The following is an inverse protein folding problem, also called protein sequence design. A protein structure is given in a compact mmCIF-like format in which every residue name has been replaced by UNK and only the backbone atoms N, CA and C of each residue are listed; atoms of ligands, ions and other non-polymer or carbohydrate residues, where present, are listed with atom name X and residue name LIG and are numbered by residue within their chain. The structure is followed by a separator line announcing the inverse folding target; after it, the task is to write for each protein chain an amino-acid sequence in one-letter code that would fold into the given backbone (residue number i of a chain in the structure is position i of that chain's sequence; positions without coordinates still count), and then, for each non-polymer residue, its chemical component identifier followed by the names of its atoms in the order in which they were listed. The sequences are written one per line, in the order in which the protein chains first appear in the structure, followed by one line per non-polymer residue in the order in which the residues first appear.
data_IF_260720216094
#
_entry.id   IF_260720216094
#
_cell.length_a   1.000
_cell.length_b   1.000
_cell.length_c   1.000
_cell.angle_alpha   90.00
_cell.angle_beta   90.00
_cell.angle_gamma   90.00
#
_symmetry.space_group_name_H-M   'P 1'
#
loop_
_entity.id
_entity.type
_entity.pdbx_description
1 polymer ?
#
# COMPACT_ATOMS: atom_id res chain seq x y z
N UNK A 1 4.16 -9.01 -8.02
CA UNK A 1 5.81 -9.18 -8.04
C UNK A 1 6.67 -9.89 -7.28
N UNK A 2 5.99 -9.92 -6.09
CA UNK A 2 6.96 -10.20 -5.38
C UNK A 2 7.63 -11.83 -4.98
N UNK A 3 6.59 -12.61 -5.69
CA UNK A 3 6.82 -13.96 -5.99
C UNK A 3 8.36 -14.18 -7.04
N UNK A 4 8.58 -13.70 -8.16
CA UNK A 4 9.38 -13.54 -9.46
C UNK A 4 10.68 -13.22 -8.18
N UNK A 5 10.76 -12.18 -7.13
CA UNK A 5 11.85 -11.86 -6.36
C UNK A 5 11.88 -13.42 -5.34
N UNK A 6 11.28 -13.79 -4.58
CA UNK A 6 11.72 -15.07 -3.96
C UNK A 6 11.67 -15.67 -4.65
N UNK A 7 11.25 -15.79 -6.12
CA UNK A 7 12.11 -17.23 -6.88
C UNK A 7 13.53 -17.12 -6.74
N UNK A 8 13.80 -15.86 -7.80
CA UNK A 8 15.84 -14.91 -7.69
C UNK A 8 16.03 -15.78 -5.99
N UNK A 9 15.88 -14.89 -5.23
CA UNK A 9 16.65 -15.43 -3.59
C UNK A 9 16.82 -16.51 -3.56
N UNK A 10 15.78 -17.78 -3.69
CA UNK A 10 16.20 -18.79 -3.54
C UNK A 10 17.14 -19.41 -4.84
N UNK A 11 17.34 -18.89 -5.59
CA UNK A 11 18.25 -19.60 -6.66
C UNK A 11 19.21 -18.85 -6.28
N UNK A 12 19.46 -17.54 -6.02
CA UNK A 12 20.66 -17.21 -5.30
C UNK A 12 21.04 -17.87 -3.86
N UNK A 13 20.21 -18.39 -3.45
CA UNK A 13 20.56 -19.32 -2.49
C UNK A 13 21.42 -20.33 -2.85
N UNK A 14 20.88 -21.11 -3.99
CA UNK A 14 21.20 -22.84 -4.42
C UNK A 14 22.63 -22.04 -5.29
N UNK A 15 22.97 -21.25 -5.77
CA UNK A 15 24.57 -20.51 -5.90
C UNK A 15 25.69 -21.19 -5.23
N UNK A 16 26.83 -22.27 -6.14
CA UNK A 16 27.94 -21.75 -5.41
C UNK A 16 28.56 -20.54 -4.49
N UNK A 17 28.77 -20.73 -3.42
CA UNK A 17 29.65 -19.73 -2.47
C UNK A 17 30.63 -19.23 -3.20
N UNK A 18 31.36 -19.29 -3.92
CA UNK A 18 31.83 -18.55 -4.60
C UNK A 18 31.89 -17.82 -5.89
N UNK A 19 30.48 -17.49 -6.16
CA UNK A 19 29.42 -17.07 -7.05
C UNK A 19 29.78 -15.54 -6.11
N UNK A 20 29.56 -14.31 -7.14
CA UNK A 20 29.42 -12.91 -6.98
C UNK A 20 27.56 -12.42 -6.35
N UNK A 21 26.96 -12.98 -7.42
CA UNK A 21 25.63 -12.72 -6.54
C UNK A 21 25.44 -13.47 -5.04
N UNK A 22 25.77 -14.61 -5.07
CA UNK A 22 25.93 -15.08 -3.67
C UNK A 22 26.49 -14.54 -1.97
N UNK A 23 27.85 -14.23 -2.76
CA UNK A 23 28.76 -13.67 -1.65
C UNK A 23 28.50 -12.00 -1.80
N UNK A 24 27.65 -11.34 -2.72
CA UNK A 24 27.06 -9.96 -2.61
C UNK A 24 25.82 -10.15 -1.55
N UNK A 25 25.10 -11.10 -1.84
CA UNK A 25 23.49 -11.31 -1.08
C UNK A 25 23.99 -11.43 0.54
N UNK A 26 25.12 -12.45 0.83
CA UNK A 26 25.17 -12.74 2.07
C UNK A 26 26.41 -11.54 3.26
N UNK A 27 27.19 -11.01 1.87
CA UNK A 27 28.38 -10.02 2.40
C UNK A 27 27.58 -8.69 3.26
N UNK A 28 28.45 -8.40 4.12
CA UNK A 28 28.24 -7.31 4.77
C UNK A 28 29.40 -5.84 5.05
N UNK A 29 28.67 -5.02 4.76
CA UNK A 29 29.66 -3.71 4.29
C UNK A 29 30.22 -3.74 5.79
N UNK A 30 31.74 -3.48 6.08
CA UNK A 30 32.21 -3.86 7.38
C UNK A 30 32.44 -2.28 7.91
N UNK A 31 32.87 -0.82 7.14
CA UNK A 31 33.20 -0.18 8.04
C UNK A 31 32.40 1.48 7.15
N UNK A 32 30.77 1.14 6.55
CA UNK A 32 29.84 1.58 6.30
C UNK A 32 29.14 2.70 7.80
N UNK A 33 28.71 3.39 7.45
CA UNK A 33 27.54 4.40 8.28
C UNK A 33 26.79 4.82 7.38
N UNK A 34 25.49 4.57 7.88
CA UNK A 34 24.08 4.76 7.27
C UNK A 34 23.85 6.49 7.79
N UNK A 35 23.07 7.11 6.42
CA UNK A 35 22.93 8.19 6.55
C UNK A 35 21.43 8.15 7.81
N UNK A 36 21.88 9.58 8.72
CA UNK A 36 20.44 9.45 9.19
C UNK A 36 19.14 10.25 8.99
N UNK A 37 17.66 9.45 9.22
CA UNK A 37 17.01 9.78 8.79
C UNK A 37 16.07 8.66 8.36
N UNK A 38 15.74 8.61 6.78
CA UNK A 38 14.97 7.15 5.97
C UNK A 38 16.22 6.70 5.28
N UNK A 39 17.15 6.05 5.45
CA UNK A 39 17.69 5.55 4.62
C UNK A 39 16.63 4.28 3.66
N UNK A 40 17.21 3.83 2.60
CA UNK A 40 16.68 3.19 1.73
C UNK A 40 16.53 1.89 2.22
N UNK A 41 15.95 1.07 2.09
CA UNK A 41 15.88 -0.51 2.96
C UNK A 41 16.62 -0.98 2.26
N UNK A 42 17.64 -2.41 2.61
CA UNK A 42 18.86 -3.47 2.43
C UNK A 42 18.02 -4.13 1.27
N UNK A 43 18.38 -4.92 0.22
CA UNK A 43 17.59 -6.02 -0.40
C UNK A 43 17.04 -6.98 0.71
N UNK A 44 18.55 -7.41 1.43
CA UNK A 44 17.83 -8.41 2.74
C UNK A 44 16.31 -7.89 3.43
N UNK A 45 16.48 -6.79 3.94
CA UNK A 45 15.61 -6.21 4.21
C UNK A 45 13.99 -6.19 4.01
N UNK A 46 13.92 -5.74 2.55
CA UNK A 46 12.98 -6.02 1.69
C UNK A 46 12.36 -7.34 1.30
N UNK A 47 14.05 -8.82 1.25
CA UNK A 47 13.62 -9.85 1.39
C UNK A 47 12.60 -10.78 2.47
N UNK A 48 12.91 -9.96 3.64
CA UNK A 48 12.57 -10.61 4.80
C UNK A 48 11.06 -10.16 5.30
N UNK A 49 10.01 -8.93 4.62
CA UNK A 49 8.97 -8.09 4.76
C UNK A 49 8.71 -8.88 3.99
N UNK A 50 9.06 -8.94 2.53
CA UNK A 50 8.34 -10.25 1.37
C UNK A 50 8.26 -11.68 1.71
N UNK A 51 8.79 -12.10 2.46
CA UNK A 51 9.06 -13.73 2.70
C UNK A 51 7.97 -13.70 4.19
N UNK A 52 7.67 -12.64 4.44
CA UNK A 52 6.66 -12.79 5.88
C UNK A 52 5.56 -12.51 5.61
N UNK A 53 5.09 -11.42 4.45
CA UNK A 53 3.95 -11.85 4.03
C UNK A 53 3.44 -13.03 3.25
N UNK A 54 4.20 -13.45 2.90
CA UNK A 54 4.15 -14.67 2.14
C UNK A 54 4.27 -15.90 3.55
N UNK A 55 4.09 -15.74 4.17
CA UNK A 55 4.23 -16.73 5.53
C UNK A 55 5.27 -17.74 5.76
N UNK A 56 6.63 -17.24 4.81
CA UNK A 56 7.56 -18.09 4.41
C UNK A 56 8.59 -18.03 5.88
N UNK A 57 8.34 -16.36 6.79
CA UNK A 57 9.26 -16.51 7.57
C UNK A 57 8.25 -16.81 9.13
N UNK A 58 7.46 -17.68 9.02
CA UNK A 58 7.19 -18.79 10.14
C UNK A 58 8.20 -20.15 10.27
N UNK A 59 9.04 -19.99 9.40
CA UNK A 59 10.40 -20.61 9.17
C UNK A 59 11.32 -20.45 9.75
N UNK A 60 11.68 -18.99 9.91
CA UNK A 60 12.86 -18.42 10.36
C UNK A 60 13.06 -18.49 11.47
N UNK A 61 12.29 -18.23 12.37
CA UNK A 61 11.93 -18.56 13.82
C UNK A 61 12.64 -20.04 14.74
N UNK A 62 13.04 -21.14 13.35
CA UNK A 62 13.27 -22.38 13.51
C UNK A 62 13.55 -23.69 13.05
N UNK A 63 13.34 -23.07 11.57
CA UNK A 63 13.91 -23.42 10.43
C UNK A 63 14.51 -22.81 9.60
N UNK A 64 15.97 -22.97 9.26
CA UNK A 64 16.55 -21.93 8.59
C UNK A 64 15.52 -21.90 7.12
N UNK A 65 15.08 -20.60 6.72
CA UNK A 65 14.74 -20.57 5.45
C UNK A 65 15.39 -21.05 4.20
N UNK A 66 16.95 -20.73 4.43
CA UNK A 66 17.85 -21.49 3.91
C UNK A 66 18.17 -22.80 3.41
N UNK A 67 17.16 -23.62 4.39
CA UNK A 67 17.34 -25.57 4.59
C UNK A 67 15.91 -25.21 3.52
N UNK A 68 15.16 -24.86 3.52
CA UNK A 68 13.91 -24.91 2.49
C UNK A 68 13.75 -24.36 1.51
N UNK A 69 15.05 -23.62 1.12
CA UNK A 69 15.92 -23.33 -0.01
C UNK A 69 16.98 -24.25 -0.66
N UNK A 70 17.61 -25.14 -0.73
CA UNK A 70 17.90 -26.01 -0.85
C UNK A 70 17.00 -26.76 -1.81
N UNK A 71 16.14 -27.32 -1.78
CA UNK A 71 14.73 -27.85 -2.61
C UNK A 71 14.50 -26.72 -3.26
N UNK A 72 14.35 -26.80 -4.46
CA UNK A 72 13.71 -26.00 -5.87
C UNK A 72 12.66 -26.42 -6.09
N UNK A 73 11.84 -27.55 -5.29
CA UNK A 73 10.30 -27.33 -5.87
C UNK A 73 9.68 -27.28 -4.35
N UNK A 74 10.67 -27.73 -2.93
CA UNK A 74 9.98 -27.34 -1.69
C UNK A 74 9.83 -25.60 -1.41
N UNK A 75 11.10 -25.09 -2.03
CA UNK A 75 11.02 -23.49 -2.09
C UNK A 75 9.98 -22.46 -3.28
N UNK A 76 9.76 -23.12 -4.61
CA UNK A 76 8.86 -23.21 -5.16
C UNK A 76 7.55 -23.86 -4.55
N UNK A 77 7.17 -24.59 -3.73
CA UNK A 77 5.76 -24.87 -3.57
C UNK A 77 5.03 -24.05 -1.93
N UNK A 78 6.10 -23.59 -1.20
CA UNK A 78 5.93 -22.66 -0.39
C UNK A 78 6.07 -21.09 -1.15
N UNK A 79 6.10 -20.94 -1.46
CA UNK A 79 5.79 -19.83 -2.61
C UNK A 79 4.63 -19.44 -2.78
N UNK A 80 4.19 -20.66 -3.45
CA UNK A 80 2.98 -20.66 -4.41
C UNK A 80 1.82 -21.19 -2.97
N UNK A 81 2.29 -21.70 -2.01
CA UNK A 81 1.38 -21.56 -0.72
C UNK A 81 1.41 -20.18 -0.21
N UNK A 82 2.24 -19.39 0.58
CA UNK A 82 2.20 -18.17 0.11
C UNK A 82 1.67 -16.97 -0.73
N UNK A 83 1.42 -17.26 -1.72
CA UNK A 83 0.63 -16.41 -2.49
C UNK A 83 -0.92 -17.04 -2.72
N UNK A 84 -1.52 -18.41 -2.28
CA UNK A 84 -2.92 -18.17 -1.93
C UNK A 84 -2.94 -17.56 -1.02
N UNK A 85 -2.55 -17.91 0.10
CA UNK A 85 -3.16 -17.04 1.46
C UNK A 85 -2.58 -15.74 1.00
N UNK A 86 -2.02 -15.22 0.75
CA UNK A 86 -1.88 -13.74 0.19
C UNK A 86 -3.37 -13.01 -0.68
N UNK A 87 -3.65 -14.03 -1.23
CA UNK A 87 -4.50 -13.85 -2.44
C UNK A 87 -5.92 -13.68 -1.72
N UNK A 88 -5.88 -14.96 -0.65
CA UNK A 88 -7.52 -14.88 -0.18
C UNK A 88 -7.28 -14.03 1.04
N UNK A 89 -6.60 -13.18 1.41
CA UNK A 89 -6.11 -12.14 2.56
C UNK A 89 -6.67 -10.73 1.61
N UNK A 90 -6.61 -10.49 0.60
CA UNK A 90 -6.72 -9.79 -0.57
C UNK A 90 -8.09 -9.62 -1.11
N UNK A 91 -8.81 -10.78 -1.48
CA UNK A 91 -10.40 -10.89 -1.12
C UNK A 91 -11.02 -10.49 -0.31
N UNK A 92 -10.30 -11.22 0.89
CA UNK A 92 -10.70 -10.67 2.29
C UNK A 92 -11.11 -8.89 2.50
N UNK A 93 -10.53 -8.43 2.47
CA UNK A 93 -10.01 -7.22 2.46
C UNK A 93 -10.84 -6.21 1.63
N UNK A 94 -10.83 -6.59 0.24
CA UNK A 94 -11.97 -6.08 -0.77
C UNK A 94 -13.11 -6.18 -0.50
N UNK A 95 -13.76 -7.90 0.40
CA UNK A 95 -14.59 -8.03 0.36
C UNK A 95 -15.54 -6.83 1.84
N UNK A 96 -14.45 -6.69 2.99
CA UNK A 96 -14.77 -5.81 3.69
C UNK A 96 -15.22 -4.31 3.50
N UNK A 97 -14.52 -3.98 2.47
CA UNK A 97 -14.52 -2.47 2.04
C UNK A 97 -15.76 -2.52 1.54
N UNK A 98 -16.45 -3.30 0.65
CA UNK A 98 -17.53 -3.40 -0.22
C UNK A 98 -18.74 -3.61 0.77
N UNK A 99 -18.94 -4.34 1.88
CA UNK A 99 -19.77 -4.73 3.18
C UNK A 99 -19.45 -3.04 3.79
N UNK A 100 -18.35 -2.43 4.20
CA UNK A 100 -18.05 -0.48 4.61
C UNK A 100 -19.19 0.15 3.84
N UNK A 101 -18.83 0.55 2.45
CA UNK A 101 -19.61 0.82 1.46
C UNK A 101 -21.10 1.23 1.65
N UNK A 102 -21.60 -0.43 1.95
CA UNK A 102 -22.94 -0.53 2.09
C UNK A 102 -23.49 -0.43 3.76
N UNK A 103 -23.21 0.03 4.42
CA UNK A 103 -23.33 0.08 5.89
C UNK A 103 -22.87 2.10 6.11
N UNK A 104 -22.02 2.77 5.25
CA UNK A 104 -21.95 4.32 5.94
C UNK A 104 -22.76 4.75 4.95
N UNK A 105 -23.54 4.28 4.08
CA UNK A 105 -24.57 4.93 2.84
C UNK A 105 -26.14 5.00 3.14
N UNK A 106 -25.93 4.07 4.44
CA UNK A 106 -27.87 4.35 5.59
C UNK A 106 -27.79 5.50 6.69
N UNK A 107 -26.95 5.97 7.03
CA UNK A 107 -27.37 7.20 7.82
C UNK A 107 -27.20 8.49 7.37
N UNK A 108 -27.22 8.77 5.75
CA UNK A 108 -27.60 10.16 5.14
C UNK A 108 -28.86 10.13 4.57
N UNK A 109 -29.83 9.36 5.02
CA UNK A 109 -30.73 9.45 4.73
C UNK A 109 -31.85 10.23 5.29
N UNK A 110 -31.78 10.07 6.59
CA UNK A 110 -33.33 10.61 7.48
C UNK A 110 -33.19 12.01 7.32
N UNK A 111 -32.32 13.11 6.75
CA UNK A 111 -32.70 14.49 6.24
C UNK A 111 -32.84 14.56 4.97
N UNK A 112 -34.04 15.22 4.50
CA UNK A 112 -34.09 15.12 2.97
C UNK A 112 -33.56 15.93 2.23
N UNK A 113 -32.45 16.09 1.09
CA UNK A 113 -31.88 16.27 0.23
C UNK A 113 -32.56 18.05 -0.33
N UNK A 114 -32.53 18.47 0.86
CA UNK A 114 -33.33 20.03 0.18
C UNK A 114 -32.40 21.58 -0.01
N UNK A 115 -32.84 22.16 -0.75
CA UNK A 115 -31.98 23.83 -1.08
C UNK A 115 -32.83 24.41 -0.25
N UNK A 116 -31.92 24.88 1.13
CA UNK A 116 -32.26 26.31 1.87
C UNK A 116 -32.61 27.28 0.89
N UNK A 117 -32.39 27.73 -0.37
CA UNK A 117 -32.37 29.04 -1.11
C UNK A 117 -33.71 28.82 -1.69
N UNK A 118 -34.20 28.22 -2.39
CA UNK A 118 -35.48 27.63 -3.12
C UNK A 118 -36.81 26.43 -2.69
N UNK A 119 -35.92 26.19 -1.39
CA UNK A 119 -36.99 24.82 -1.10
C UNK A 119 -36.64 23.82 -2.05
N UNK A 120 -35.95 23.54 -3.13
CA UNK A 120 -36.28 22.33 -3.87
C UNK A 120 -35.40 21.37 -3.42
N UNK A 121 -36.10 19.82 -3.30
CA UNK A 121 -35.72 18.84 -3.64
C UNK A 121 -34.82 18.45 -4.32
N UNK A 122 -33.74 17.62 -3.44
CA UNK A 122 -32.75 16.92 -4.38
C UNK A 122 -32.67 15.47 -4.28
N UNK A 123 -32.12 14.63 -5.14
CA UNK A 123 -32.28 13.06 -5.14
C UNK A 123 -31.07 12.77 -3.84
N UNK A 124 -30.15 13.43 -3.89
CA UNK A 124 -28.91 13.08 -3.13
C UNK A 124 -28.03 14.28 -2.85
N UNK A 125 -27.45 14.30 -2.08
CA UNK A 125 -26.31 15.03 -1.44
C UNK A 125 -25.49 15.64 -2.69
N UNK A 126 -25.31 15.12 -3.60
CA UNK A 126 -24.10 15.21 -5.00
C UNK A 126 -25.39 16.01 -5.99
N UNK A 127 -26.27 15.41 -5.86
CA UNK A 127 -27.48 16.08 -6.51
C UNK A 127 -27.67 17.71 -6.11
N UNK A 128 -27.92 18.14 -4.63
CA UNK A 128 -28.12 19.28 -4.08
C UNK A 128 -26.83 19.85 -4.15
N UNK A 129 -25.41 19.89 -3.99
CA UNK A 129 -24.26 20.54 -4.25
C UNK A 129 -23.97 20.94 -5.88
N UNK A 130 -24.69 19.91 -6.70
CA UNK A 130 -24.14 20.45 -8.41
C UNK A 130 -25.38 21.37 -8.56
N UNK A 131 -26.60 20.88 -8.07
CA UNK A 131 -27.96 22.21 -8.02
C UNK A 131 -27.26 23.67 -8.16
N UNK A 132 -26.59 23.75 -6.62
CA UNK A 132 -26.41 24.61 -6.00
C UNK A 132 -25.24 25.60 -6.76
N UNK A 133 -24.83 24.87 -7.42
CA UNK A 133 -22.99 25.69 -7.82
C UNK A 133 -23.86 26.15 -9.13
N UNK A 134 -24.96 25.41 -10.06
CA UNK A 134 -25.36 25.99 -11.20
C UNK A 134 -26.56 26.50 -10.87
N UNK A 135 -27.19 26.79 -9.97
CA UNK A 135 -28.56 27.85 -10.36
C UNK A 135 -28.05 28.61 -8.89
N UNK A 136 -27.38 28.84 -7.70
CA UNK A 136 -27.01 29.57 -6.56
C UNK A 136 -26.02 29.79 -6.54
N UNK A 137 -25.16 29.95 -8.07
CA UNK A 137 -24.23 30.66 -8.22
C UNK A 137 -23.98 31.76 -7.33
N UNK A 138 -22.99 31.31 -6.31
CA UNK A 138 -22.33 32.86 -5.65
C UNK A 138 -21.58 33.72 -6.15
N UNK A 139 -22.16 35.02 -6.70
CA UNK A 139 -21.65 36.18 -6.92
C UNK A 139 -20.81 36.08 -5.18
N UNK A 140 -19.58 35.44 -5.48
CA UNK A 140 -18.21 35.54 -4.68
C UNK A 140 -18.35 37.72 -4.49
N UNK A 141 -18.82 38.26 -3.59
CA UNK A 141 -18.94 39.17 -3.24
C UNK A 141 -17.78 39.06 -1.62
N UNK A 142 -16.73 39.80 -1.69
CA UNK A 142 -15.79 39.76 -1.06
C UNK A 142 -14.72 38.41 -1.19
N UNK A 143 -13.79 38.51 -2.34
CA UNK A 143 -12.36 38.53 -2.07
C UNK A 143 -12.14 39.34 -1.52
N UNK A 144 -11.62 39.79 -0.19
CA UNK A 144 -10.78 40.56 0.50
C UNK A 144 -9.53 40.57 -0.08
N UNK A 145 -9.06 41.45 -1.04
CA UNK A 145 -7.61 41.15 -1.84
C UNK A 145 -6.55 41.22 -0.32
N UNK A 146 -5.91 40.42 -1.07
CA UNK A 146 -4.12 40.82 -0.44
C UNK A 146 -3.78 41.61 -0.61
N UNK A 147 -3.91 42.98 -0.28
CA UNK A 147 -2.49 44.39 -0.54
C UNK A 147 -1.59 43.51 -0.85
N UNK A 148 -0.96 43.44 -2.16
CA UNK A 148 0.37 43.15 -2.39
C UNK A 148 0.71 44.28 -2.23
N UNK A 149 1.76 44.47 -1.00
CA UNK A 149 2.73 45.83 -0.42
C UNK A 149 4.30 45.45 -1.71
N UNK A 150 4.02 46.26 -2.70
CA UNK A 150 5.61 46.49 -3.47
C UNK A 150 6.81 46.88 -2.10
N UNK A 151 7.73 45.86 -2.77
CA UNK A 151 8.97 45.86 -1.53
C UNK A 151 9.76 46.98 -2.76
N UNK A 152 10.10 47.83 -2.37
CA UNK A 152 11.03 48.86 -3.64
C UNK A 152 11.96 49.13 -2.27
N UNK A 153 13.10 48.42 -2.07
CA UNK A 153 14.63 49.15 -2.27
C UNK A 153 15.44 47.98 -1.90
#
# INVERSE_FOLDING_TARGET
MKQRYLRWLGHVHRMQTSRLPRQVFHGEVAHAKRPVGRPRLRFKDCAKRDMAEFNIDRIWRGRHWERLGEGRDEWRKSINEGCLILAEAWLGVLAQKRIQRHTTGSSDCAEGFNCHICGRKCRSRIGLFSYKRLRHREVSLHRSSPCWTEVHR
#
